data_IF_236371483050
#
_entry.id   IF_236371483050
#
_cell.length_a   1.000
_cell.length_b   1.000
_cell.length_c   1.000
_cell.angle_alpha   90.00
_cell.angle_beta   90.00
_cell.angle_gamma   90.00
#
_symmetry.space_group_name_H-M   'P 1'
#
loop_
_entity.id
_entity.type
_entity.pdbx_description
1 polymer ?
#
# COMPACT_ATOMS: atom_id res chain seq x y z
N UNK A 1 -45.79 33.69 -45.07
CA UNK A 1 -45.35 33.20 -46.20
C UNK A 1 -44.13 32.67 -46.24
N UNK A 2 -43.64 31.45 -46.66
CA UNK A 2 -42.78 30.66 -46.16
C UNK A 2 -41.65 30.97 -46.90
N UNK A 3 -40.39 30.34 -47.32
CA UNK A 3 -39.11 30.21 -47.62
C UNK A 3 -38.11 29.56 -46.26
N UNK A 4 -37.44 28.32 -46.17
CA UNK A 4 -37.46 26.70 -46.79
C UNK A 4 -36.59 27.34 -48.60
N UNK A 5 -35.40 26.84 -48.70
CA UNK A 5 -34.73 25.90 -49.13
C UNK A 5 -33.43 25.25 -48.65
N UNK A 6 -33.34 23.97 -48.58
CA UNK A 6 -33.62 22.99 -49.05
C UNK A 6 -31.69 22.72 -48.75
N UNK A 7 -31.95 21.23 -48.66
CA UNK A 7 -30.58 20.35 -48.58
C UNK A 7 -30.27 20.20 -50.27
N UNK A 8 -28.85 20.10 -50.21
CA UNK A 8 -28.38 19.24 -51.38
C UNK A 8 -27.12 18.97 -50.91
N UNK A 9 -26.79 17.41 -50.55
CA UNK A 9 -25.42 16.75 -50.80
C UNK A 9 -24.59 16.82 -52.00
N UNK A 10 -23.42 16.68 -51.21
CA UNK A 10 -22.71 15.62 -52.77
C UNK A 10 -21.31 15.93 -52.43
N UNK A 11 -20.43 14.34 -51.95
CA UNK A 11 -18.94 14.03 -52.30
C UNK A 11 -17.94 14.79 -51.73
N UNK A 12 -17.44 13.82 -50.74
CA UNK A 12 -15.99 12.89 -50.68
C UNK A 12 -15.21 13.18 -51.79
N UNK A 13 -13.85 12.94 -51.33
CA UNK A 13 -12.83 13.15 -51.77
C UNK A 13 -11.85 12.61 -50.56
N UNK A 14 -11.61 11.39 -50.35
CA UNK A 14 -10.21 11.01 -49.71
C UNK A 14 -9.09 11.27 -51.08
N UNK A 15 -7.85 12.33 -50.57
CA UNK A 15 -6.87 11.73 -51.40
C UNK A 15 -5.55 11.72 -50.24
N UNK A 16 -5.65 10.41 -49.91
CA UNK A 16 -3.79 9.42 -49.64
C UNK A 16 -2.76 10.95 -50.30
N UNK A 17 -2.08 10.82 -49.60
CA UNK A 17 -0.51 10.84 -50.42
C UNK A 17 0.44 10.35 -48.72
N UNK A 18 1.30 9.68 -49.34
CA UNK A 18 1.76 8.18 -48.38
C UNK A 18 3.48 8.92 -49.22
N UNK A 19 4.32 9.44 -47.89
CA UNK A 19 5.64 9.46 -48.13
C UNK A 19 6.36 9.24 -46.65
N UNK A 20 6.51 7.93 -46.75
CA UNK A 20 7.20 7.02 -45.73
C UNK A 20 9.01 7.40 -46.33
N UNK A 21 9.65 8.18 -45.05
CA UNK A 21 10.83 8.24 -45.38
C UNK A 21 11.28 7.03 -44.45
N UNK A 22 11.98 6.38 -44.94
CA UNK A 22 12.47 4.97 -44.03
C UNK A 22 13.64 5.17 -43.89
N UNK A 23 14.04 5.41 -42.99
CA UNK A 23 15.37 5.30 -41.57
C UNK A 23 15.71 3.77 -41.93
N UNK A 24 16.66 3.33 -42.51
CA UNK A 24 16.72 1.97 -42.01
C UNK A 24 17.70 2.58 -40.55
N UNK A 25 17.01 1.78 -39.67
CA UNK A 25 17.64 1.48 -38.46
C UNK A 25 19.03 0.03 -38.66
N UNK A 26 19.96 0.51 -38.54
CA UNK A 26 21.24 -0.87 -38.22
C UNK A 26 20.49 -1.85 -37.32
N UNK A 27 20.10 -3.11 -38.34
CA UNK A 27 20.30 -4.45 -37.53
C UNK A 27 21.19 -5.14 -36.43
N UNK A 28 20.79 -4.69 -35.51
CA UNK A 28 21.23 -5.64 -33.70
C UNK A 28 21.41 -6.61 -34.37
N UNK A 29 22.61 -7.31 -33.78
CA UNK A 29 22.85 -8.87 -34.37
C UNK A 29 22.34 -9.35 -33.17
N UNK A 30 21.16 -10.03 -33.52
CA UNK A 30 20.54 -11.12 -31.86
C UNK A 30 21.58 -12.80 -31.65
N UNK A 31 22.61 -12.45 -31.12
CA UNK A 31 23.05 -13.43 -30.19
C UNK A 31 22.54 -14.26 -29.99
N UNK A 32 21.87 -15.19 -30.76
CA UNK A 32 20.73 -16.38 -30.00
C UNK A 32 21.63 -17.39 -29.60
N UNK A 33 21.78 -17.34 -28.61
CA UNK A 33 22.28 -18.13 -27.14
C UNK A 33 21.56 -19.53 -27.40
N UNK A 34 21.56 -20.76 -28.09
CA UNK A 34 20.93 -22.12 -28.10
C UNK A 34 20.93 -22.83 -26.72
N UNK A 35 19.95 -22.62 -25.80
CA UNK A 35 19.59 -23.39 -25.07
C UNK A 35 18.87 -24.38 -25.09
N UNK A 36 19.76 -25.59 -25.66
CA UNK A 36 19.49 -27.09 -25.69
C UNK A 36 18.58 -27.45 -24.32
N UNK A 37 17.57 -27.86 -24.10
CA UNK A 37 16.72 -28.56 -23.20
C UNK A 37 17.18 -29.88 -23.39
N UNK A 38 17.39 -30.66 -21.76
CA UNK A 38 17.89 -31.43 -21.71
C UNK A 38 17.20 -31.66 -20.13
N UNK A 39 17.19 -33.34 -19.67
CA UNK A 39 15.77 -32.97 -19.18
C UNK A 39 15.87 -33.21 -17.94
N UNK A 40 14.70 -33.20 -16.92
CA UNK A 40 14.06 -32.94 -15.45
C UNK A 40 14.57 -34.66 -15.45
N UNK A 41 15.29 -35.09 -14.50
CA UNK A 41 15.08 -36.14 -13.36
C UNK A 41 15.80 -35.98 -12.49
N UNK A 42 15.17 -35.97 -11.19
CA UNK A 42 15.87 -36.16 -9.63
C UNK A 42 17.27 -36.41 -8.91
N UNK A 43 17.24 -34.71 -8.27
CA UNK A 43 18.64 -35.18 -7.44
C UNK A 43 17.56 -34.72 -6.21
N UNK A 44 17.57 -35.47 -4.81
CA UNK A 44 16.65 -35.19 -4.26
C UNK A 44 16.62 -33.91 -3.07
N UNK A 45 15.23 -33.64 -2.28
CA UNK A 45 15.47 -33.05 -0.94
C UNK A 45 16.87 -32.99 -0.13
N UNK A 46 17.49 -31.95 -0.40
CA UNK A 46 18.68 -31.92 0.56
C UNK A 46 18.57 -30.44 1.07
N UNK A 47 17.64 -29.68 0.97
CA UNK A 47 17.39 -27.95 1.56
C UNK A 47 16.03 -28.13 1.97
N UNK A 48 15.04 -29.01 2.07
CA UNK A 48 14.25 -28.59 3.49
C UNK A 48 14.66 -28.87 4.95
N UNK A 49 14.92 -27.81 5.29
CA UNK A 49 15.27 -27.86 7.04
C UNK A 49 13.80 -26.77 7.31
N UNK A 50 12.75 -27.41 8.06
CA UNK A 50 11.50 -27.45 8.63
C UNK A 50 11.56 -26.00 8.91
N UNK A 51 10.89 -24.79 9.00
CA UNK A 51 10.44 -23.76 9.46
C UNK A 51 9.39 -23.31 10.23
N UNK A 52 9.60 -24.72 11.20
CA UNK A 52 8.57 -24.13 12.35
C UNK A 52 8.91 -23.77 13.82
N UNK A 53 10.20 -23.65 13.93
CA UNK A 53 11.20 -23.33 15.81
C UNK A 53 11.36 -21.49 15.27
N UNK A 54 10.96 -20.41 14.03
CA UNK A 54 12.00 -19.40 14.38
C UNK A 54 11.08 -18.25 15.28
N UNK A 55 9.63 -18.37 15.95
CA UNK A 55 9.27 -17.44 16.63
C UNK A 55 9.67 -17.21 18.05
N UNK A 56 10.42 -17.73 18.39
CA UNK A 56 11.65 -17.81 19.74
C UNK A 56 12.86 -17.30 19.81
N UNK A 57 13.43 -17.44 18.67
CA UNK A 57 14.72 -17.37 18.85
C UNK A 57 15.42 -15.43 18.24
N UNK A 58 14.14 -14.75 18.23
CA UNK A 58 14.42 -13.79 17.79
C UNK A 58 14.31 -12.43 18.76
N UNK A 59 13.73 -13.27 19.78
CA UNK A 59 13.49 -12.77 21.21
C UNK A 59 15.23 -12.63 22.38
N UNK A 60 15.49 -13.94 21.66
CA UNK A 60 16.85 -14.39 22.88
C UNK A 60 18.50 -13.40 22.08
N UNK A 61 18.64 -12.94 20.87
CA UNK A 61 19.83 -12.22 20.35
C UNK A 61 19.59 -10.57 21.32
N UNK A 62 18.92 -10.68 21.86
CA UNK A 62 18.58 -8.70 22.40
C UNK A 62 18.98 -9.45 23.85
N UNK A 63 19.74 -10.46 24.79
CA UNK A 63 20.14 -10.83 25.86
C UNK A 63 20.88 -11.87 25.51
N UNK A 64 22.40 -11.35 25.40
CA UNK A 64 23.71 -12.36 25.04
C UNK A 64 23.89 -13.04 25.96
N UNK A 65 23.79 -14.30 25.96
CA UNK A 65 24.03 -15.63 26.79
C UNK A 65 23.89 -16.72 25.34
N UNK A 66 25.23 -16.98 24.65
CA UNK A 66 25.40 -18.23 24.14
C UNK A 66 26.60 -18.28 24.92
N UNK A 67 26.65 -19.54 26.06
CA UNK A 67 27.68 -19.87 27.06
C UNK A 67 27.90 -21.33 25.96
N UNK A 68 29.04 -21.48 26.30
CA UNK A 68 30.22 -22.90 25.65
C UNK A 68 30.54 -23.15 24.52
N UNK A 69 31.57 -22.28 24.58
CA UNK A 69 32.76 -23.25 23.93
C UNK A 69 33.82 -22.79 24.65
N UNK A 70 34.78 -23.55 25.51
CA UNK A 70 36.04 -23.33 26.35
C UNK A 70 37.08 -22.87 25.09
N UNK A 71 37.15 -22.26 24.28
CA UNK A 71 38.90 -21.83 24.22
C UNK A 71 39.41 -21.39 24.92
N UNK A 72 40.48 -21.78 25.39
CA UNK A 72 42.01 -22.14 26.54
C UNK A 72 42.30 -20.73 26.41
N UNK A 73 42.23 -19.70 27.11
CA UNK A 73 42.92 -18.18 27.63
C UNK A 73 43.91 -18.10 26.35
N UNK A 74 43.49 -17.66 25.26
CA UNK A 74 44.91 -16.75 24.37
C UNK A 74 45.17 -15.51 25.42
N UNK A 75 46.26 -16.13 26.04
CA UNK A 75 47.36 -15.02 26.34
C UNK A 75 47.77 -13.90 25.51
N UNK A 76 47.86 -12.48 25.72
CA UNK A 76 47.80 -11.46 24.04
C UNK A 76 49.91 -11.90 24.32
N UNK A 77 49.74 -12.80 23.15
CA UNK A 77 50.94 -12.47 22.61
C UNK A 77 51.03 -10.96 21.97
N UNK A 78 51.91 -10.20 23.05
CA UNK A 78 52.54 -8.95 22.31
C UNK A 78 53.33 -9.36 21.08
N UNK A 79 52.82 -9.05 19.91
CA UNK A 79 53.68 -9.42 18.46
C UNK A 79 54.43 -7.62 18.81
N UNK A 80 55.11 -8.04 18.96
CA UNK A 80 56.58 -6.86 18.84
C UNK A 80 56.06 -6.08 17.96
N UNK A 81 55.86 -4.96 17.89
CA UNK A 81 55.57 -3.97 16.63
C UNK A 81 57.02 -4.30 16.20
N UNK A 82 57.39 -4.37 15.03
CA UNK A 82 57.91 -4.58 14.41
C UNK A 82 58.28 -2.97 13.66
N UNK A 83 59.33 -2.25 14.40
CA UNK A 83 59.89 -1.17 13.79
C UNK A 83 60.00 -0.75 12.64
N UNK A 84 58.45 -0.42 12.02
CA UNK A 84 58.74 -0.45 10.41
C UNK A 84 59.64 1.34 11.04
N UNK A 85 60.54 1.28 9.59
CA UNK A 85 61.70 2.29 9.31
C UNK A 85 60.88 3.55 9.54
N UNK A 86 60.95 4.51 9.97
CA UNK A 86 60.69 5.81 9.74
C UNK A 86 60.09 6.71 8.78
N UNK A 87 60.91 6.21 7.79
CA UNK A 87 60.87 6.73 6.09
C UNK A 87 59.95 5.99 5.61
N UNK A 88 59.59 4.63 6.22
CA UNK A 88 58.04 4.11 5.40
C UNK A 88 57.23 4.37 6.16
N UNK A 89 56.77 4.47 7.51
CA UNK A 89 56.02 5.50 8.45
C UNK A 89 55.97 6.86 7.45
N UNK A 90 56.96 7.84 7.54
CA UNK A 90 56.16 9.07 6.78
C UNK A 90 55.71 8.82 5.05
N UNK A 91 55.94 7.54 4.58
CA UNK A 91 55.45 7.44 3.20
C UNK A 91 54.11 6.94 3.66
N UNK A 92 53.69 6.09 4.32
CA UNK A 92 52.24 5.58 4.24
C UNK A 92 51.37 6.48 4.93
N UNK A 93 51.76 7.52 6.00
CA UNK A 93 51.27 8.84 6.93
C UNK A 93 50.73 9.46 5.30
N UNK A 94 51.40 9.74 3.98
CA UNK A 94 51.09 10.65 2.99
C UNK A 94 50.36 10.02 2.36
N UNK A 95 50.02 8.32 2.29
CA UNK A 95 49.36 7.38 1.51
C UNK A 95 48.22 7.38 1.52
N UNK A 96 47.15 7.23 0.33
CA UNK A 96 45.66 7.58 0.77
C UNK A 96 45.26 6.49 1.84
N UNK A 97 45.98 5.42 2.33
CA UNK A 97 45.58 4.36 3.21
C UNK A 97 46.15 4.67 4.73
N UNK A 98 45.83 5.43 5.18
CA UNK A 98 45.85 5.98 6.34
C UNK A 98 44.87 5.21 7.37
N UNK A 99 45.42 5.22 9.00
CA UNK A 99 44.50 4.42 9.82
C UNK A 99 43.33 5.25 9.93
N UNK A 100 42.67 4.46 10.08
CA UNK A 100 40.92 5.20 10.10
C UNK A 100 40.45 5.63 8.37
N UNK A 101 41.21 5.16 7.59
CA UNK A 101 40.54 5.46 5.59
C UNK A 101 39.43 4.66 5.65
N UNK A 102 39.50 3.23 6.44
CA UNK A 102 38.62 2.34 6.45
C UNK A 102 37.15 2.83 7.16
N UNK A 103 37.66 3.53 8.10
CA UNK A 103 36.16 4.45 8.19
C UNK A 103 35.43 5.38 7.78
N UNK A 104 36.37 6.37 7.16
CA UNK A 104 35.90 7.45 6.18
C UNK A 104 35.02 6.65 5.09
N UNK A 105 35.68 5.84 4.35
CA UNK A 105 34.95 4.88 3.37
C UNK A 105 33.60 4.23 3.29
N UNK A 106 34.05 3.60 4.53
CA UNK A 106 33.14 2.33 5.40
C UNK A 106 31.73 2.94 5.51
N UNK A 107 31.75 4.35 6.61
CA UNK A 107 30.63 4.67 7.54
C UNK A 107 29.69 5.13 6.67
N UNK A 108 29.67 5.49 5.39
CA UNK A 108 28.09 5.79 4.36
C UNK A 108 27.81 3.91 3.67
N UNK A 109 28.46 3.52 3.61
CA UNK A 109 28.17 1.85 3.07
C UNK A 109 28.57 0.73 3.68
N UNK A 110 27.31 0.51 4.23
CA UNK A 110 26.45 -0.50 5.37
C UNK A 110 26.28 -2.12 3.83
N UNK A 111 27.52 -2.75 4.13
CA UNK A 111 27.24 -3.78 2.47
C UNK A 111 26.20 -4.39 3.12
N UNK A 112 24.93 -4.37 3.19
CA UNK A 112 23.85 -4.66 2.93
C UNK A 112 23.44 -5.89 1.63
N UNK A 113 23.02 -7.08 2.37
CA UNK A 113 22.80 -8.46 1.64
C UNK A 113 21.92 -7.65 0.49
N UNK A 114 22.16 -8.44 -0.41
CA UNK A 114 20.86 -8.14 -2.06
C UNK A 114 19.79 -8.35 -1.23
N UNK A 115 19.56 -9.09 -0.26
CA UNK A 115 18.26 -9.71 0.14
C UNK A 115 17.62 -8.55 0.90
N UNK A 116 18.20 -7.99 1.95
CA UNK A 116 18.30 -6.77 2.88
C UNK A 116 17.83 -5.50 1.95
N UNK A 117 18.35 -5.00 1.21
CA UNK A 117 18.28 -4.39 0.27
C UNK A 117 16.74 -4.39 -0.27
N UNK A 118 16.32 -5.73 -0.99
CA UNK A 118 15.52 -5.97 -1.38
C UNK A 118 13.89 -5.56 -0.30
N UNK A 119 13.99 -5.98 0.93
CA UNK A 119 13.29 -6.25 1.85
C UNK A 119 13.64 -4.79 2.34
N UNK A 120 13.90 -4.00 1.99
CA UNK A 120 14.26 -2.67 2.98
C UNK A 120 12.92 -1.53 2.12
N UNK A 121 13.73 -2.16 0.42
CA UNK A 121 12.69 -1.49 -0.55
C UNK A 121 11.44 -1.70 -1.11
N UNK A 122 11.62 -2.51 -0.11
CA UNK A 122 9.59 -3.31 -0.01
C UNK A 122 8.71 -2.63 1.18
N UNK A 123 9.45 -2.37 1.95
CA UNK A 123 8.87 -2.06 3.28
C UNK A 123 9.22 -0.30 3.25
N UNK A 124 10.25 0.14 2.50
CA UNK A 124 9.77 1.99 1.57
C UNK A 124 8.76 1.41 0.54
N UNK A 125 8.47 1.04 0.21
CA UNK A 125 7.11 1.01 -0.82
C UNK A 125 5.65 0.67 -0.03
N UNK A 126 5.89 0.44 0.87
CA UNK A 126 4.76 -0.32 1.95
C UNK A 126 4.38 0.93 2.84
N UNK A 127 5.68 1.92 2.81
CA UNK A 127 4.81 2.82 3.23
C UNK A 127 4.08 4.07 2.42
N UNK A 128 4.49 4.35 1.34
CA UNK A 128 3.99 5.21 0.33
C UNK A 128 3.58 4.15 -1.00
N UNK A 129 2.74 5.25 -1.35
CA UNK A 129 2.02 5.14 -2.62
C UNK A 129 3.23 4.78 -3.90
N UNK A 130 3.90 5.27 -3.95
CA UNK A 130 5.39 5.44 -4.77
C UNK A 130 5.26 6.98 -5.75
N UNK A 131 6.02 7.24 -6.64
CA UNK A 131 6.14 8.81 -6.76
C UNK A 131 5.23 9.01 -8.06
N UNK A 132 4.69 7.81 -9.12
CA UNK A 132 3.73 8.13 -9.43
C UNK A 132 2.12 8.47 -9.09
N UNK A 133 2.17 8.62 -7.86
CA UNK A 133 0.91 9.36 -6.92
C UNK A 133 1.45 9.58 -5.60
N UNK A 134 2.54 10.59 -5.96
CA UNK A 134 2.99 12.01 -5.32
C UNK A 134 3.31 11.71 -3.59
N UNK A 135 4.10 10.15 -3.70
CA UNK A 135 4.56 9.54 -2.35
C UNK A 135 3.25 9.43 -1.38
N UNK A 136 2.48 9.62 -1.34
CA UNK A 136 1.37 9.66 -0.48
C UNK A 136 1.49 8.26 0.39
N UNK A 137 1.79 8.80 1.76
CA UNK A 137 2.02 7.93 3.26
C UNK A 137 0.53 7.18 3.49
N UNK A 138 1.29 6.00 3.99
CA UNK A 138 0.06 4.93 4.08
C UNK A 138 -0.48 5.65 6.10
N UNK A 139 -1.71 6.02 5.82
CA UNK A 139 -1.89 6.57 6.87
C UNK A 139 -2.49 5.84 8.17
N UNK A 140 -2.27 5.97 9.77
CA UNK A 140 -2.90 4.95 10.19
C UNK A 140 -4.24 4.71 10.57
N UNK A 141 -5.08 3.43 10.79
CA UNK A 141 -6.36 3.38 10.68
C UNK A 141 -6.95 3.44 11.87
N UNK A 142 -7.01 5.15 12.59
CA UNK A 142 -7.64 5.14 13.28
C UNK A 142 -9.05 4.55 13.76
N UNK A 143 -9.86 4.77 15.20
CA UNK A 143 -11.20 4.46 15.17
C UNK A 143 -12.09 5.30 13.98
N UNK A 144 -11.50 6.52 14.72
CA UNK A 144 -11.96 7.70 13.69
C UNK A 144 -11.92 8.12 11.83
N UNK A 145 -11.32 7.33 11.43
CA UNK A 145 -10.92 7.73 10.44
C UNK A 145 -11.44 6.25 9.73
N UNK A 146 -11.66 4.86 10.66
CA UNK A 146 -12.02 3.86 10.19
C UNK A 146 -13.67 3.88 9.72
N UNK A 147 -14.36 4.52 10.99
CA UNK A 147 -15.59 5.10 11.31
C UNK A 147 -15.90 6.03 9.60
N UNK A 148 -15.32 6.94 9.53
CA UNK A 148 -15.66 7.82 8.51
C UNK A 148 -15.17 7.24 7.13
N UNK A 149 -14.24 6.03 6.72
CA UNK A 149 -14.44 5.50 5.85
C UNK A 149 -15.22 4.66 5.59
N UNK A 150 -16.03 3.82 6.89
CA UNK A 150 -17.27 2.82 6.49
C UNK A 150 -18.46 3.93 6.09
N UNK A 151 -17.97 4.49 6.82
CA UNK A 151 -19.71 5.88 6.22
C UNK A 151 -19.26 5.94 4.74
N UNK A 152 -18.29 6.28 4.22
CA UNK A 152 -18.21 6.51 2.69
C UNK A 152 -18.69 5.35 1.55
N UNK A 153 -18.19 4.28 2.44
CA UNK A 153 -18.69 3.15 1.57
C UNK A 153 -20.07 2.78 1.38
N UNK A 154 -20.41 3.53 2.87
CA UNK A 154 -22.20 3.11 2.49
C UNK A 154 -22.70 3.74 2.04
N UNK A 155 -22.35 4.98 1.96
CA UNK A 155 -22.85 6.46 1.49
C UNK A 155 -23.99 6.70 0.26
N UNK A 156 -24.51 5.05 -0.43
CA UNK A 156 -25.42 5.10 -0.88
C UNK A 156 -26.96 4.58 0.05
N UNK A 157 -26.58 4.63 1.26
CA UNK A 157 -27.73 4.27 2.15
C UNK A 157 -27.80 5.39 2.67
N UNK A 158 -27.23 6.84 2.85
CA UNK A 158 -27.67 8.12 3.75
C UNK A 158 -28.19 8.57 3.59
N UNK A 159 -28.55 8.74 1.55
CA UNK A 159 -29.66 9.71 1.15
C UNK A 159 -30.45 9.12 0.59
N UNK A 160 -31.76 8.50 0.49
CA UNK A 160 -32.36 8.12 -0.26
C UNK A 160 -32.33 8.59 -2.06
N UNK A 161 -31.89 10.00 -1.84
CA UNK A 161 -31.91 10.66 -3.62
C UNK A 161 -30.67 10.72 -4.07
N UNK A 162 -29.66 10.33 -3.39
CA UNK A 162 -28.45 10.45 -3.93
C UNK A 162 -28.47 9.01 -4.52
N UNK A 163 -28.06 8.71 -5.76
CA UNK A 163 -27.34 7.42 -6.51
C UNK A 163 -26.10 7.16 -6.51
N UNK A 164 -25.08 6.60 -5.82
CA UNK A 164 -23.97 7.01 -6.28
C UNK A 164 -23.41 5.36 -6.74
N UNK A 165 -22.20 5.31 -7.90
CA UNK A 165 -22.03 4.21 -8.08
C UNK A 165 -21.40 3.25 -6.89
N UNK A 166 -21.56 2.19 -7.00
CA UNK A 166 -21.04 0.77 -5.95
C UNK A 166 -19.63 0.82 -6.03
N UNK A 167 -19.48 0.51 -4.71
CA UNK A 167 -17.95 0.57 -4.65
C UNK A 167 -16.81 -0.71 -5.13
N UNK A 168 -15.91 -1.02 -6.00
CA UNK A 168 -15.40 -1.80 -6.66
C UNK A 168 -14.94 -3.12 -5.05
N UNK A 169 -14.70 -2.30 -4.35
CA UNK A 169 -14.11 -3.40 -3.11
C UNK A 169 -14.71 -2.79 -1.91
N UNK A 170 -14.61 -4.37 -0.95
CA UNK A 170 -14.98 -4.26 0.46
C UNK A 170 -14.08 -3.47 1.78
N UNK A 171 -13.16 -3.61 0.88
CA UNK A 171 -11.61 -3.68 2.14
C UNK A 171 -11.79 -2.36 1.87
N UNK A 172 -11.33 -1.56 3.42
CA UNK A 172 -10.90 -0.10 2.98
C UNK A 172 -9.57 -0.03 2.83
N UNK A 173 -9.28 1.37 2.29
CA UNK A 173 -8.15 2.08 1.56
C UNK A 173 -6.92 1.52 2.38
N UNK A 174 -5.87 1.37 1.72
CA UNK A 174 -4.68 1.12 2.80
C UNK A 174 -4.11 2.62 2.87
N UNK A 175 -3.83 3.40 1.97
CA UNK A 175 -3.72 4.54 1.36
C UNK A 175 -4.60 5.77 1.22
N UNK A 176 -4.67 6.54 2.24
CA UNK A 176 -5.41 7.91 2.55
C UNK A 176 -5.26 9.21 3.15
N UNK A 177 -5.62 9.99 2.63
CA UNK A 177 -5.55 11.39 3.25
C UNK A 177 -7.03 11.94 3.74
N UNK A 178 -7.13 12.74 4.57
CA UNK A 178 -8.28 13.49 5.47
C UNK A 178 -7.32 15.01 5.22
N UNK A 179 -8.87 15.92 3.88
CA UNK A 179 -8.53 17.06 3.81
C UNK A 179 -9.78 17.83 4.33
N UNK A 180 -9.64 18.77 4.15
CA UNK A 180 -10.72 19.76 4.60
C UNK A 180 -11.13 20.77 3.20
N UNK A 181 -12.13 21.14 2.84
CA UNK A 181 -12.57 21.83 1.83
C UNK A 181 -12.28 23.33 1.96
N UNK A 182 -11.16 24.11 1.16
CA UNK A 182 -10.97 25.22 1.36
C UNK A 182 -12.60 25.84 0.56
N UNK A 183 -13.37 27.19 1.12
CA UNK A 183 -14.55 27.60 0.70
C UNK A 183 -13.52 28.45 -0.40
N UNK A 184 -14.31 29.24 -1.57
CA UNK A 184 -14.08 30.11 -2.30
C UNK A 184 -14.51 31.24 -1.62
N UNK A 185 -14.02 32.86 -1.15
CA UNK A 185 -14.71 33.88 -0.84
C UNK A 185 -15.63 34.33 -1.71
N UNK A 186 -15.73 34.32 -2.99
CA UNK A 186 -17.40 34.88 -3.65
C UNK A 186 -18.66 34.30 -3.20
N UNK A 187 -18.26 33.13 -2.82
CA UNK A 187 -19.63 31.93 -2.24
C UNK A 187 -20.06 32.37 -1.30
N UNK A 188 -20.84 33.20 -0.38
CA UNK A 188 -21.19 33.25 1.20
C UNK A 188 -22.11 32.49 1.37
N UNK A 189 -23.16 32.52 0.79
CA UNK A 189 -24.47 32.14 1.34
C UNK A 189 -24.92 30.54 1.21
N UNK A 190 -24.19 30.23 -0.13
CA UNK A 190 -24.50 28.72 -1.03
C UNK A 190 -24.04 27.66 0.19
N UNK A 191 -22.73 27.69 -0.57
CA UNK A 191 -21.60 26.55 -0.24
C UNK A 191 -21.30 26.55 1.21
N UNK A 192 -20.79 27.57 1.61
CA UNK A 192 -20.26 27.86 2.39
C UNK A 192 -21.12 27.90 4.03
N UNK A 193 -19.95 26.67 5.02
CA UNK A 193 -20.79 26.52 6.15
C UNK A 193 -20.07 27.17 7.26
N UNK A 194 -21.49 27.56 8.06
CA UNK A 194 -21.09 28.44 9.35
C UNK A 194 -20.30 27.40 10.02
N UNK A 195 -19.38 28.60 11.56
CA UNK A 195 -18.42 27.72 12.10
C UNK A 195 -18.95 26.85 13.06
N UNK A 196 -20.58 26.62 13.19
CA UNK A 196 -20.65 25.40 14.38
C UNK A 196 -21.34 24.33 13.74
N UNK A 197 -21.36 24.30 12.08
CA UNK A 197 -21.79 23.49 11.51
C UNK A 197 -20.53 22.75 10.85
N UNK A 198 -19.25 23.40 10.79
CA UNK A 198 -18.13 22.62 10.55
C UNK A 198 -17.65 21.88 11.61
N UNK A 199 -17.18 20.47 11.62
CA UNK A 199 -17.06 19.72 12.70
C UNK A 199 -15.36 19.07 12.02
N UNK A 200 -14.53 18.15 12.94
CA UNK A 200 -13.76 17.33 12.29
C UNK A 200 -13.61 16.07 11.65
N UNK A 201 -14.74 15.49 11.91
CA UNK A 201 -14.85 14.16 11.01
C UNK A 201 -16.20 14.27 10.73
N UNK A 202 -16.42 13.12 9.23
CA UNK A 202 -17.84 12.90 8.46
C UNK A 202 -18.47 12.81 9.40
N UNK A 203 -18.43 11.66 10.38
CA UNK A 203 -19.55 11.25 11.04
C UNK A 203 -20.17 12.13 11.90
N UNK A 204 -19.20 13.03 12.62
CA UNK A 204 -19.82 14.07 13.55
C UNK A 204 -20.64 15.02 12.98
N UNK A 205 -20.42 15.42 11.77
CA UNK A 205 -21.18 16.35 10.95
C UNK A 205 -22.73 15.73 10.51
N UNK A 206 -23.01 14.16 10.30
CA UNK A 206 -23.75 13.67 10.16
C UNK A 206 -24.54 13.38 11.59
N UNK A 207 -24.07 13.77 12.44
CA UNK A 207 -24.57 13.36 14.16
C UNK A 207 -25.24 14.66 14.40
N UNK A 208 -24.26 15.81 14.11
CA UNK A 208 -25.20 16.99 14.54
C UNK A 208 -26.22 17.59 13.81
N UNK A 209 -26.63 17.13 12.52
CA UNK A 209 -27.59 17.17 11.44
C UNK A 209 -29.24 16.22 12.43
N UNK A 210 -30.47 17.13 12.77
CA UNK A 210 -31.29 16.36 13.66
C UNK A 210 -31.97 15.76 12.52
N UNK A 211 -32.24 16.26 11.19
CA UNK A 211 -33.38 15.63 10.41
C UNK A 211 -32.51 14.54 9.86
N UNK A 212 -31.38 14.24 9.51
CA UNK A 212 -30.31 13.15 9.46
C UNK A 212 -31.09 11.99 10.67
N UNK A 213 -30.90 12.19 11.96
CA UNK A 213 -30.72 11.24 13.08
C UNK A 213 -32.17 10.76 12.85
N UNK A 214 -33.35 11.84 12.81
CA UNK A 214 -34.51 12.18 12.67
C UNK A 214 -35.20 10.95 11.69
N UNK A 215 -34.63 11.10 10.47
CA UNK A 215 -34.85 9.92 9.42
C UNK A 215 -34.18 8.28 9.59
N UNK A 216 -33.09 8.43 10.07
CA UNK A 216 -32.30 7.35 10.59
C UNK A 216 -33.00 6.44 11.62
N UNK A 217 -33.29 6.98 12.78
CA UNK A 217 -34.19 6.36 13.95
C UNK A 217 -35.68 5.91 13.49
N UNK A 218 -36.20 6.61 12.21
CA UNK A 218 -37.35 5.96 12.09
C UNK A 218 -37.11 5.40 10.69
N UNK A 219 -36.19 4.65 10.14
CA UNK A 219 -35.54 3.50 9.44
C UNK A 219 -35.13 2.43 9.99
N UNK A 220 -34.75 2.73 11.57
CA UNK A 220 -34.41 1.98 12.29
C UNK A 220 -35.10 0.82 12.78
N UNK A 221 -36.56 1.80 13.37
CA UNK A 221 -37.47 1.34 14.29
C UNK A 221 -38.31 0.50 13.13
N UNK A 222 -38.38 0.94 11.99
CA UNK A 222 -38.94 -0.09 10.51
C UNK A 222 -38.44 -0.98 10.41
N UNK A 223 -36.86 -1.52 10.54
CA UNK A 223 -36.04 -2.57 10.09
C UNK A 223 -36.06 -3.23 11.35
N UNK A 224 -35.91 -3.20 12.78
CA UNK A 224 -36.27 -3.61 13.63
C UNK A 224 -37.29 -4.36 13.87
N UNK A 225 -38.66 -3.70 13.65
CA UNK A 225 -40.10 -4.37 13.84
C UNK A 225 -40.46 -5.07 12.84
N UNK A 226 -39.45 -4.72 11.34
CA UNK A 226 -39.67 -6.32 10.71
C UNK A 226 -38.89 -7.02 11.04
N UNK A 227 -37.58 -7.03 11.43
CA UNK A 227 -36.80 -7.75 12.06
C UNK A 227 -37.33 -8.96 13.12
N UNK A 228 -38.21 -8.38 14.26
CA UNK A 228 -39.12 -9.02 15.18
C UNK A 228 -40.15 -9.78 14.60
N UNK A 229 -40.93 -9.43 13.27
CA UNK A 229 -41.74 -10.10 13.23
C UNK A 229 -41.54 -11.62 12.42
N UNK A 230 -40.68 -10.73 11.65
CA UNK A 230 -39.91 -11.81 10.65
C UNK A 230 -39.90 -12.93 11.99
N UNK A 231 -38.76 -12.99 12.61
CA UNK A 231 -38.28 -13.70 13.76
C UNK A 231 -39.85 -14.71 14.78
N UNK A 232 -40.70 -14.16 15.24
CA UNK A 232 -42.13 -14.20 15.13
C UNK A 232 -42.49 -15.28 14.22
N UNK A 233 -42.69 -14.77 12.88
CA UNK A 233 -43.18 -15.73 12.13
C UNK A 233 -42.58 -17.16 11.77
N UNK A 234 -41.16 -17.09 12.04
CA UNK A 234 -40.32 -18.53 11.27
C UNK A 234 -40.39 -18.93 12.54
N UNK A 235 -40.12 -18.56 13.82
CA UNK A 235 -40.56 -19.50 14.74
C UNK A 235 -41.69 -19.88 15.30
N UNK A 236 -43.08 -19.77 14.90
CA UNK A 236 -44.43 -19.95 15.05
C UNK A 236 -44.35 -21.33 13.55
N UNK A 237 -44.00 -20.98 12.89
CA UNK A 237 -43.36 -21.89 11.40
C UNK A 237 -43.14 -23.40 11.94
N UNK A 238 -42.00 -22.67 12.51
CA UNK A 238 -40.93 -24.38 13.33
C UNK A 238 -41.29 -25.13 13.86
N UNK A 239 -42.45 -24.00 15.11
CA UNK A 239 -43.05 -24.92 16.42
C UNK A 239 -44.29 -26.10 15.45
N UNK A 240 -45.00 -25.27 14.04
CA UNK A 240 -46.18 -25.83 13.94
C UNK A 240 -45.33 -27.42 13.06
N UNK A 241 -44.77 -26.90 12.28
CA UNK A 241 -43.56 -28.24 11.55
C UNK A 241 -43.63 -29.11 12.48
N UNK A 242 -42.80 -29.09 13.31
CA UNK A 242 -42.42 -29.70 13.95
C UNK A 242 -43.34 -30.79 14.81
N UNK A 243 -44.96 -29.74 15.49
CA UNK A 243 -45.78 -30.41 15.80
C UNK A 243 -46.52 -31.68 14.61
N UNK A 244 -46.57 -31.46 13.50
CA UNK A 244 -46.84 -31.91 12.24
C UNK A 244 -46.68 -32.99 12.06
N UNK A 245 -45.23 -33.46 12.41
CA UNK A 245 -44.20 -34.03 12.57
C UNK A 245 -44.13 -34.96 13.08
N UNK A 246 -45.02 -35.43 14.34
CA UNK A 246 -45.53 -36.15 15.16
C UNK A 246 -46.88 -36.48 15.09
#
# INVERSE_FOLDING_TARGET
MPKIFELSDLSSSESSDDERETDQEPQMISFRCYTASLPSDDMGDLFAIDTSLVEEEDEALQQGQLAGASTQKEEAMEVEEDKVDPAVAAALEKSVMHKGFEKALGEGCSIKSKNQLKRERRAEREKCTGTNWFDMPATELTEENKRDLEVLQMRSQLDPLAQYRKADREVLPKFFQIGKVIEHKADFYSSRLTKKQRKRTIVEELLADSEFQAKNRKRFDKVKTKEMHIRRQTSKKLKQAKRTRK
#
